data_IF_499826311809
#
_entry.id   IF_499826311809
#
_cell.length_a   1.000
_cell.length_b   1.000
_cell.length_c   1.000
_cell.angle_alpha   90.00
_cell.angle_beta   90.00
_cell.angle_gamma   90.00
#
_symmetry.space_group_name_H-M   'P 1'
#
loop_
_entity.id
_entity.type
_entity.pdbx_description
1 polymer ?
#
# COMPACT_ATOMS: atom_id res chain seq x y z
N UNK A 1 -3.77 -27.41 5.66
CA UNK A 1 -4.01 -26.60 4.59
C UNK A 1 -4.43 -25.68 4.61
N UNK A 2 -3.96 -24.59 5.56
CA UNK A 2 -4.44 -23.07 5.89
C UNK A 2 -3.45 -22.69 6.41
N UNK A 3 -3.01 -21.19 5.69
CA UNK A 3 -3.14 -20.20 5.33
C UNK A 3 -2.29 -19.01 4.42
N UNK A 4 -2.48 -19.26 2.95
CA UNK A 4 -1.83 -19.00 2.00
C UNK A 4 -2.50 -16.98 1.91
N UNK A 5 -3.63 -16.92 2.58
CA UNK A 5 -4.19 -15.38 2.07
C UNK A 5 -2.90 -14.29 2.78
N UNK A 6 -1.56 -14.48 3.80
CA UNK A 6 -1.24 -13.56 4.10
C UNK A 6 0.14 -12.86 3.64
N UNK A 7 0.35 -13.28 1.78
CA UNK A 7 1.38 -12.79 1.49
C UNK A 7 1.30 -11.65 0.82
N UNK A 8 0.71 -10.33 1.25
CA UNK A 8 0.73 -9.15 0.43
C UNK A 8 -0.11 -7.97 1.55
N UNK A 9 -0.07 -8.15 2.72
CA UNK A 9 -1.39 -7.46 3.28
C UNK A 9 0.13 -6.22 4.23
N UNK A 10 -0.15 -5.18 3.94
CA UNK A 10 1.20 -3.96 4.69
C UNK A 10 2.09 -4.29 4.48
N UNK A 11 2.69 -4.42 3.70
CA UNK A 11 4.08 -4.94 3.28
C UNK A 11 4.96 -3.19 3.25
N UNK A 12 5.66 -3.39 4.03
CA UNK A 12 6.72 -2.30 4.28
C UNK A 12 8.02 -2.63 3.58
N UNK A 13 8.80 -2.08 2.81
CA UNK A 13 9.51 -2.27 2.45
C UNK A 13 11.00 -0.60 2.88
N UNK A 14 12.22 -1.38 3.59
CA UNK A 14 12.87 -0.33 3.79
C UNK A 14 14.26 -0.63 2.73
N UNK A 15 14.51 0.58 2.55
CA UNK A 15 16.57 0.34 1.63
C UNK A 15 17.08 1.27 3.10
N UNK A 16 18.39 1.00 3.39
CA UNK A 16 18.73 1.33 4.29
C UNK A 16 20.49 1.66 3.56
N UNK A 17 20.77 2.53 2.81
CA UNK A 17 22.35 2.54 2.62
C UNK A 17 23.10 3.15 3.67
N UNK A 18 24.20 3.16 3.43
CA UNK A 18 25.58 3.54 4.82
C UNK A 18 26.58 3.75 3.66
N UNK A 19 27.09 4.93 3.82
CA UNK A 19 28.83 5.00 3.13
C UNK A 19 29.56 4.62 3.97
N UNK A 20 30.26 3.78 3.25
CA UNK A 20 31.53 2.93 3.82
C UNK A 20 32.99 3.58 3.09
N UNK A 21 32.89 4.08 2.19
CA UNK A 21 34.04 5.10 1.73
C UNK A 21 33.32 6.36 0.58
N UNK A 22 34.17 7.27 0.64
CA UNK A 22 33.42 8.70 -0.36
C UNK A 22 32.79 8.04 -1.61
N UNK A 23 33.56 7.04 -2.03
CA UNK A 23 33.20 6.19 -3.80
C UNK A 23 32.60 4.91 -3.67
N UNK A 24 31.89 4.66 -2.32
CA UNK A 24 31.50 3.71 -1.82
C UNK A 24 30.14 3.59 -1.04
N UNK A 25 29.04 3.28 -1.81
CA UNK A 25 28.12 2.69 -0.82
C UNK A 25 27.39 1.46 -0.40
N UNK A 26 27.19 0.67 0.47
CA UNK A 26 26.73 -0.43 0.64
C UNK A 26 25.06 0.28 1.05
N UNK A 27 23.89 -0.93 0.50
CA UNK A 27 22.51 -1.00 0.64
C UNK A 27 22.33 -2.28 1.46
N UNK A 28 21.12 -2.37 2.29
CA UNK A 28 20.50 -3.26 3.05
C UNK A 28 18.66 -3.01 2.23
N UNK A 29 18.53 -4.02 1.94
CA UNK A 29 17.22 -3.86 1.48
C UNK A 29 16.47 -5.08 2.51
N UNK A 30 15.62 -4.25 3.66
CA UNK A 30 14.54 -4.95 4.45
C UNK A 30 13.21 -4.85 3.86
N UNK A 31 12.27 -6.13 3.95
CA UNK A 31 10.98 -6.14 3.91
C UNK A 31 10.42 -6.71 5.32
N UNK A 32 8.71 -6.06 5.06
CA UNK A 32 7.86 -6.97 6.55
C UNK A 32 7.16 -6.68 6.38
N UNK A 33 6.25 -8.19 6.46
CA UNK A 33 4.52 -8.33 5.88
C UNK A 33 4.29 -7.69 7.24
N UNK A 34 2.69 -7.73 6.95
CA UNK A 34 1.89 -7.87 8.36
C UNK A 34 2.21 -6.42 9.00
N UNK A 35 2.09 -4.98 8.60
CA UNK A 35 2.12 -3.79 8.94
C UNK A 35 3.41 -3.85 9.72
N UNK A 36 4.47 -4.66 9.02
CA UNK A 36 6.10 -4.74 9.11
C UNK A 36 6.11 -5.08 10.89
N UNK A 37 4.78 -6.47 11.48
CA UNK A 37 5.46 -6.81 12.27
C UNK A 37 6.17 -8.62 12.13
N UNK A 38 6.17 -8.79 11.05
CA UNK A 38 6.66 -10.15 10.18
C UNK A 38 7.95 -9.91 9.52
N UNK A 39 9.08 -9.88 9.99
CA UNK A 39 10.30 -9.29 9.19
C UNK A 39 10.33 -10.63 8.05
N UNK A 40 10.51 -10.20 7.40
CA UNK A 40 10.86 -11.11 6.05
C UNK A 40 12.15 -10.92 5.44
N UNK A 41 12.56 -11.93 4.44
CA UNK A 41 14.40 -11.57 4.23
C UNK A 41 14.75 -10.10 4.00
N UNK A 42 16.01 -10.04 4.31
CA UNK A 42 16.89 -9.14 4.08
C UNK A 42 17.79 -9.17 2.73
N UNK A 43 18.26 -8.54 2.03
CA UNK A 43 19.24 -8.84 1.00
C UNK A 43 20.23 -7.72 0.90
N UNK A 44 21.27 -7.63 1.13
CA UNK A 44 22.46 -6.93 1.02
C UNK A 44 23.10 -6.16 -0.68
N UNK A 45 23.13 -4.71 -0.76
CA UNK A 45 24.27 -4.83 -1.85
C UNK A 45 25.40 -4.23 -1.82
N UNK A 46 26.47 -4.60 -1.89
CA UNK A 46 27.60 -3.99 -1.77
C UNK A 46 27.98 -3.13 -2.77
N UNK A 47 28.51 -2.10 -2.70
CA UNK A 47 29.34 -0.82 -3.67
C UNK A 47 28.56 -0.93 -4.49
N UNK A 48 27.26 -0.01 -4.51
CA UNK A 48 26.26 0.55 -4.99
C UNK A 48 26.81 1.61 -5.61
N UNK A 49 26.68 1.99 -6.99
CA UNK A 49 27.10 2.99 -7.99
C UNK A 49 26.51 3.76 -8.73
N UNK A 50 24.82 3.34 -8.90
CA UNK A 50 23.69 4.37 -9.27
C UNK A 50 22.38 3.45 -9.11
N UNK A 51 21.33 4.08 -9.16
CA UNK A 51 19.63 3.60 -8.81
C UNK A 51 19.38 4.22 -10.32
N UNK A 52 18.87 2.85 -10.73
CA UNK A 52 18.09 3.16 -12.40
C UNK A 52 16.87 3.08 -12.02
N UNK A 53 16.21 3.77 -12.98
CA UNK A 53 14.22 3.75 -13.13
C UNK A 53 14.27 3.02 -13.96
N UNK A 54 13.56 1.56 -13.83
CA UNK A 54 12.82 0.87 -15.21
C UNK A 54 11.72 1.13 -15.10
N UNK A 55 11.00 0.77 -16.34
CA UNK A 55 9.64 1.03 -16.65
C UNK A 55 9.57 -0.43 -17.76
N UNK A 56 8.91 -1.26 -17.08
CA UNK A 56 8.39 -2.36 -18.26
C UNK A 56 6.84 -2.80 -18.21
N UNK A 57 5.98 -2.60 -19.63
CA UNK A 57 5.01 -2.61 -19.72
C UNK A 57 4.83 -4.60 -20.04
N UNK A 58 3.98 -4.73 -19.18
CA UNK A 58 3.39 -6.50 -18.81
C UNK A 58 2.28 -6.17 -19.72
N UNK A 59 2.16 -7.06 -20.92
CA UNK A 59 1.41 -7.32 -22.16
C UNK A 59 0.11 -8.71 -21.52
N UNK A 60 -0.78 -7.25 -20.87
CA UNK A 60 -1.55 -8.61 -20.07
C UNK A 60 -3.06 -8.49 -21.56
N UNK A 61 -3.67 -10.05 -21.28
CA UNK A 61 -4.80 -10.39 -22.61
C UNK A 61 -6.13 -9.14 -22.38
N UNK A 62 -5.93 -8.20 -21.46
CA UNK A 62 -7.16 -7.44 -21.15
C UNK A 62 -6.51 -5.74 -21.30
N UNK A 63 -5.12 -5.41 -21.15
CA UNK A 63 -4.82 -4.32 -20.78
C UNK A 63 -3.12 -4.35 -20.53
N UNK A 64 -2.51 -3.27 -20.91
CA UNK A 64 -0.97 -2.82 -20.83
C UNK A 64 -1.18 -2.60 -19.58
N UNK A 65 -0.37 -3.52 -18.30
CA UNK A 65 -0.14 -2.99 -17.11
C UNK A 65 1.32 -2.18 -17.30
N UNK A 66 1.85 -1.24 -16.86
CA UNK A 66 3.24 -0.55 -17.14
C UNK A 66 3.61 -1.00 -15.67
N UNK A 67 4.40 -1.44 -15.49
CA UNK A 67 5.26 -2.11 -13.60
C UNK A 67 6.34 -0.73 -13.97
N UNK A 68 7.01 0.06 -12.43
CA UNK A 68 7.67 0.72 -12.66
C UNK A 68 8.76 0.11 -11.47
N UNK A 69 9.92 0.12 -12.10
CA UNK A 69 10.97 -0.47 -10.56
C UNK A 69 12.09 0.30 -10.35
N UNK A 70 12.47 -0.25 -9.28
CA UNK A 70 14.06 0.99 -9.01
C UNK A 70 15.34 -0.16 -8.98
N UNK A 71 16.21 -0.15 -9.72
CA UNK A 71 17.59 -1.20 -9.56
C UNK A 71 18.45 -0.52 -9.21
N UNK A 72 19.20 -1.06 -8.32
CA UNK A 72 20.41 -0.81 -8.29
C UNK A 72 21.51 -1.32 -8.80
N UNK A 73 22.61 -0.62 -9.31
CA UNK A 73 23.88 -1.06 -9.79
C UNK A 73 24.77 -1.53 -9.10
N UNK A 74 25.60 -2.42 -9.20
CA UNK A 74 26.45 -2.91 -8.21
C UNK A 74 27.95 -3.37 -9.50
N UNK A 75 28.51 -3.44 -8.74
CA UNK A 75 29.92 -4.36 -9.48
C UNK A 75 29.69 -5.65 -9.72
N UNK A 76 28.60 -6.00 -9.43
CA UNK A 76 27.93 -7.74 -9.32
C UNK A 76 27.04 -7.90 -10.89
N UNK A 77 26.70 -6.97 -10.90
CA UNK A 77 25.22 -6.54 -11.48
C UNK A 77 23.85 -5.83 -10.87
N UNK A 78 22.96 -5.91 -11.84
CA UNK A 78 21.62 -5.49 -11.53
C UNK A 78 20.97 -5.45 -10.40
N UNK A 79 20.50 -5.38 -9.14
CA UNK A 79 19.38 -5.52 -8.88
C UNK A 79 18.03 -4.87 -8.03
N UNK A 80 16.95 -5.60 -8.19
CA UNK A 80 15.63 -4.35 -8.31
C UNK A 80 15.77 -4.40 -7.16
N UNK A 81 15.96 -2.95 -6.22
CA UNK A 81 15.06 -2.21 -4.46
C UNK A 81 13.60 -2.49 -4.25
N UNK A 82 13.16 -1.86 -5.49
CA UNK A 82 11.55 -1.81 -5.24
C UNK A 82 11.01 -2.31 -6.40
N UNK A 83 10.58 -3.44 -6.59
CA UNK A 83 9.60 -4.32 -7.68
C UNK A 83 7.85 -4.05 -7.47
N UNK A 84 7.64 -3.75 -5.48
CA UNK A 84 6.20 -4.26 -5.66
C UNK A 84 5.02 -2.85 -6.09
N UNK A 85 6.17 -1.78 -6.06
CA UNK A 85 5.11 -0.48 -6.27
C UNK A 85 4.27 -0.50 -8.10
N UNK A 86 3.29 -1.49 -8.18
CA UNK A 86 2.51 -1.05 -9.11
C UNK A 86 1.50 0.24 -9.24
N UNK A 87 2.27 0.97 -10.08
CA UNK A 87 1.41 2.32 -10.31
C UNK A 87 1.60 3.92 -9.88
N UNK A 88 3.24 4.33 -9.58
CA UNK A 88 3.42 5.33 -9.24
C UNK A 88 5.12 5.62 -9.83
N UNK A 89 4.95 5.96 -11.31
CA UNK A 89 6.04 6.21 -11.80
C UNK A 89 6.86 7.64 -11.17
N UNK A 90 6.07 8.39 -10.67
CA UNK A 90 6.64 9.60 -10.16
C UNK A 90 7.20 9.64 -8.30
N UNK A 91 6.84 8.81 -8.07
CA UNK A 91 7.13 8.16 -6.34
C UNK A 91 8.98 7.24 -6.65
N UNK A 92 8.28 6.43 -7.79
CA UNK A 92 9.70 5.58 -8.39
C UNK A 92 10.88 6.42 -8.82
N UNK A 93 10.88 7.62 -9.84
CA UNK A 93 11.20 8.29 -10.26
C UNK A 93 11.99 9.36 -8.95
N UNK A 94 11.23 9.68 -8.07
CA UNK A 94 11.56 10.28 -7.02
C UNK A 94 12.85 9.71 -5.85
N UNK A 95 12.06 8.52 -6.01
CA UNK A 95 13.65 7.58 -5.03
C UNK A 95 14.64 7.41 -5.99
N UNK A 96 14.26 7.14 -7.17
CA UNK A 96 15.51 7.11 -7.73
C UNK A 96 16.61 8.03 -7.90
N UNK A 97 16.12 9.56 -8.24
CA UNK A 97 16.85 10.75 -7.99
C UNK A 97 17.52 10.67 -6.37
N UNK A 98 16.54 10.54 -5.43
CA UNK A 98 17.34 10.58 -4.11
C UNK A 98 18.34 9.77 -3.45
N UNK A 99 18.66 8.49 -3.84
CA UNK A 99 19.42 7.52 -4.16
C UNK A 99 20.60 8.20 -5.09
N UNK A 100 20.25 8.18 -6.21
CA UNK A 100 21.60 9.00 -6.94
C UNK A 100 21.84 10.60 -5.96
N UNK A 101 21.35 11.24 -5.46
CA UNK A 101 21.77 12.14 -5.25
C UNK A 101 22.24 12.17 -3.69
N UNK A 102 22.15 11.10 -3.05
CA UNK A 102 22.68 10.12 -2.10
C UNK A 102 24.25 9.99 -2.51
N UNK A 103 24.05 9.09 -3.11
CA UNK A 103 25.28 8.16 -3.99
C UNK A 103 26.28 9.39 -4.10
N UNK A 104 25.91 10.64 -4.45
CA UNK A 104 26.73 11.99 -4.99
C UNK A 104 26.78 12.71 -3.71
N UNK A 105 26.49 12.49 -2.42
CA UNK A 105 26.66 13.54 -1.55
C UNK A 105 27.98 12.71 -0.89
N UNK A 106 28.04 13.57 0.07
CA UNK A 106 29.00 13.18 1.25
C UNK A 106 27.84 12.64 1.87
N UNK A 107 26.49 12.46 2.37
CA UNK A 107 25.70 11.74 3.47
C UNK A 107 26.37 10.36 4.04
N UNK A 108 26.29 10.28 5.26
CA UNK A 108 26.66 8.57 5.83
C UNK A 108 25.62 7.88 5.60
N UNK A 109 24.24 7.88 5.82
CA UNK A 109 23.12 7.51 5.92
C UNK A 109 21.95 7.84 5.39
N UNK A 110 21.08 6.86 4.16
CA UNK A 110 20.21 7.09 3.86
C UNK A 110 19.04 6.17 4.23
N UNK A 111 18.05 6.54 4.69
CA UNK A 111 16.89 5.34 4.68
C UNK A 111 15.33 5.62 4.12
N UNK A 112 15.14 4.98 3.13
CA UNK A 112 14.05 5.20 2.45
C UNK A 112 13.04 3.51 3.19
N UNK A 113 11.80 4.23 3.51
CA UNK A 113 11.36 3.63 3.70
C UNK A 113 9.87 3.73 2.71
N UNK A 114 9.09 2.61 2.06
CA UNK A 114 8.62 2.76 1.50
C UNK A 114 7.35 1.93 2.11
N UNK A 115 6.01 2.46 2.20
CA UNK A 115 4.93 2.05 3.24
C UNK A 115 3.37 1.60 2.37
N UNK A 116 3.34 0.61 1.92
CA UNK A 116 2.00 0.49 1.14
C UNK A 116 0.83 0.00 1.92
N UNK A 117 0.67 0.78 3.38
CA UNK A 117 -0.28 0.65 3.94
C UNK A 117 -1.11 1.94 3.94
N UNK A 118 -1.11 2.39 3.01
CA UNK A 118 -2.01 3.38 2.53
C UNK A 118 -3.44 3.34 1.58
N UNK A 119 -2.75 2.42 0.71
CA UNK A 119 -4.62 1.57 0.12
C UNK A 119 -5.47 0.56 1.14
N UNK A 120 -4.35 0.38 2.20
CA UNK A 120 -5.27 -0.68 3.15
C UNK A 120 -6.01 -0.10 3.83
N UNK A 121 -6.03 1.23 4.48
CA UNK A 121 -6.82 1.83 5.34
C UNK A 121 -7.84 2.47 4.57
N UNK A 122 -7.92 2.53 3.08
CA UNK A 122 -9.40 2.86 2.30
C UNK A 122 -10.26 1.97 2.77
N UNK A 123 -9.52 0.57 2.65
CA UNK A 123 -10.40 -0.61 2.51
C UNK A 123 -11.17 -1.18 3.81
N UNK A 124 -9.95 -0.67 4.94
CA UNK A 124 -10.60 -0.81 6.27
C UNK A 124 -11.59 0.25 7.09
N UNK A 125 -11.64 1.64 6.45
CA UNK A 125 -12.63 2.77 6.55
C UNK A 125 -14.10 2.33 5.55
N UNK A 126 -13.55 1.26 4.42
CA UNK A 126 -14.58 1.40 3.80
C UNK A 126 -15.49 0.02 4.37
N UNK A 127 -14.88 -1.26 4.83
CA UNK A 127 -14.95 -2.03 5.31
C UNK A 127 -16.19 -1.51 6.68
N UNK A 128 -15.66 -0.83 7.55
CA UNK A 128 -16.35 -0.09 8.71
C UNK A 128 -17.77 0.77 8.40
N UNK A 129 -17.54 1.74 7.71
CA UNK A 129 -18.35 2.67 7.21
C UNK A 129 -19.75 2.16 6.76
N UNK A 130 -19.80 1.30 5.35
CA UNK A 130 -21.09 0.42 4.93
C UNK A 130 -21.62 -0.06 5.75
N UNK A 131 -21.08 -1.20 6.88
CA UNK A 131 -22.38 -1.57 7.63
C UNK A 131 -23.09 -0.36 8.52
N UNK A 132 -22.07 0.13 9.06
CA UNK A 132 -23.06 1.43 9.73
C UNK A 132 -24.07 2.00 8.89
N UNK A 133 -24.08 2.60 7.44
CA UNK A 133 -24.80 2.80 7.09
C UNK A 133 -25.68 2.36 6.45
N UNK A 134 -25.74 0.66 6.37
CA UNK A 134 -26.90 0.16 6.10
C UNK A 134 -27.71 -0.13 7.59
N UNK A 135 -27.04 -0.06 8.54
CA UNK A 135 -27.47 0.20 9.76
C UNK A 135 -28.53 1.42 9.83
N UNK A 136 -27.85 2.71 10.01
CA UNK A 136 -28.69 3.82 9.43
C UNK A 136 -29.84 3.78 8.80
N UNK A 137 -29.71 3.08 7.24
CA UNK A 137 -31.11 2.94 6.51
C UNK A 137 -32.04 1.94 7.34
N UNK A 138 -31.30 0.84 7.65
CA UNK A 138 -32.86 -0.15 8.04
C UNK A 138 -32.90 0.74 9.29
N UNK A 139 -32.56 1.28 10.08
CA UNK A 139 -33.24 1.81 11.63
C UNK A 139 -34.12 2.96 10.90
N UNK A 140 -33.96 3.89 10.38
CA UNK A 140 -34.61 4.37 9.22
C UNK A 140 -35.95 4.33 8.95
N UNK A 141 -35.47 2.83 7.87
CA UNK A 141 -37.00 2.15 7.42
C UNK A 141 -37.79 1.29 8.22
N UNK A 142 -37.15 1.14 9.71
CA UNK A 142 -38.33 0.30 10.71
C UNK A 142 -38.84 1.47 11.04
N UNK A 143 -38.54 2.65 11.30
CA UNK A 143 -39.17 3.87 12.13
C UNK A 143 -40.28 4.47 11.06
N UNK A 144 -39.99 4.22 10.11
CA UNK A 144 -40.79 4.57 8.74
C UNK A 144 -42.57 3.36 9.05
N UNK A 145 -41.57 2.48 8.76
CA UNK A 145 -42.79 1.50 8.88
C UNK A 145 -43.49 1.63 10.65
N UNK A 146 -43.05 1.77 11.63
CA UNK A 146 -43.69 2.00 12.76
C UNK A 146 -44.57 2.97 12.85
N UNK A 147 -44.30 4.24 12.25
CA UNK A 147 -45.34 5.16 12.21
C UNK A 147 -46.48 5.09 11.61
N UNK A 148 -46.33 3.98 10.54
CA UNK A 148 -47.05 3.73 9.11
C UNK A 148 -48.09 3.28 9.30
N UNK A 149 -47.59 2.05 10.72
CA UNK A 149 -48.69 1.31 11.36
C UNK A 149 -49.43 1.71 12.78
N UNK A 150 -48.82 2.78 13.02
CA UNK A 150 -49.32 3.70 14.46
C UNK A 150 -50.58 4.58 13.95
N UNK A 151 -50.10 4.73 12.64
CA UNK A 151 -51.11 5.74 11.69
C UNK A 151 -52.40 5.32 10.95
N UNK A 152 -52.15 4.13 10.76
CA UNK A 152 -53.49 2.78 10.42
C UNK A 152 -54.30 2.37 11.30
N UNK A 153 -53.16 2.39 13.09
CA UNK A 153 -54.29 1.93 13.96
C UNK A 153 -55.00 2.72 14.27
N UNK A 154 -54.71 4.42 14.42
CA UNK A 154 -55.18 5.57 14.73
C UNK A 154 -56.70 5.60 14.07
N UNK A 155 -56.36 5.47 12.55
CA UNK A 155 -57.81 5.73 11.95
C UNK A 155 -58.37 4.48 12.01
N UNK A 156 -58.49 3.15 12.33
CA UNK A 156 -59.05 2.43 12.54
C UNK A 156 -59.70 2.20 13.77
N UNK A 157 -59.31 2.80 14.78
CA UNK A 157 -59.78 3.14 15.72
C UNK A 157 -61.15 4.17 15.87
N UNK A 158 -60.72 5.27 15.42
CA UNK A 158 -61.41 6.24 14.98
C UNK A 158 -62.89 5.82 14.33
N UNK A 159 -62.70 5.08 13.01
CA UNK A 159 -63.48 4.53 12.06
C UNK A 159 -64.55 3.75 13.48
N UNK A 160 -64.59 2.88 14.42
CA UNK A 160 -65.28 2.28 15.49
C UNK A 160 -65.81 3.23 16.36
N UNK A 161 -65.90 3.95 16.21
CA UNK A 161 -66.39 5.29 17.43
C UNK A 161 -67.72 5.71 16.55
N UNK A 162 -67.85 5.73 15.05
CA UNK A 162 -68.34 6.40 14.68
C UNK A 162 -69.49 5.34 13.93
#
# INVERSE_FOLDING_TARGET
MTFALASSIGTVTTLSCERVKPTQVNCEKSMSVFFGLIPQRSSSFYMVTEAIFKSETSKGRKSNTENYSVALVTRQGQFDAFNDAVNDASQMKALTTQINTFIQSNERLLVLKQDSRGSWLNIVFLLLIIPMYLLIIAVEGLFFVLLSFSAIYIVLDLLRLI
#
